data_IF_916693980712
#
_entry.id   IF_916693980712
#
_cell.length_a   1.000
_cell.length_b   1.000
_cell.length_c   1.000
_cell.angle_alpha   90.00
_cell.angle_beta   90.00
_cell.angle_gamma   90.00
#
_symmetry.space_group_name_H-M   'P 1'
#
loop_
_entity.id
_entity.type
_entity.pdbx_description
1 polymer ?
#
# COMPACT_ATOMS: atom_id res chain seq x y z
N UNK A 1 -2.60 4.12 -20.04
CA UNK A 1 -1.83 3.00 -19.89
C UNK A 1 -1.77 3.44 -18.09
N UNK A 2 -2.17 3.44 -16.95
CA UNK A 2 -1.91 4.08 -15.89
C UNK A 2 -0.77 3.66 -15.50
N UNK A 3 0.03 4.87 -14.89
CA UNK A 3 0.95 4.65 -13.98
C UNK A 3 0.45 4.17 -12.71
N UNK A 4 0.36 3.18 -12.04
CA UNK A 4 0.02 3.11 -11.33
C UNK A 4 0.89 3.97 -9.69
N UNK A 5 0.77 4.95 -8.77
CA UNK A 5 1.92 5.65 -8.12
C UNK A 5 2.15 4.34 -6.96
N UNK A 6 3.29 4.74 -6.51
CA UNK A 6 3.61 3.85 -5.19
C UNK A 6 3.57 4.90 -3.79
N UNK A 7 2.73 5.87 -4.40
CA UNK A 7 2.75 7.47 -3.25
C UNK A 7 1.21 6.80 -2.96
N UNK A 8 0.02 5.92 -3.10
CA UNK A 8 -1.04 5.74 -2.70
C UNK A 8 -1.12 4.62 -1.73
N UNK A 9 -1.70 4.80 -1.15
CA UNK A 9 -1.37 4.08 0.75
C UNK A 9 -2.69 3.14 0.32
N UNK A 10 -1.81 1.99 0.78
CA UNK A 10 -2.30 0.48 0.25
C UNK A 10 -3.54 0.86 1.04
N UNK A 11 -4.43 -0.16 0.55
CA UNK A 11 -6.00 0.07 0.78
C UNK A 11 -5.99 -1.16 1.63
N UNK A 12 -7.07 -1.27 2.90
CA UNK A 12 -7.42 -2.24 3.73
C UNK A 12 -7.53 -3.52 2.88
N UNK A 13 -7.91 -4.66 3.34
CA UNK A 13 -8.01 -5.96 2.35
C UNK A 13 -9.51 -6.11 2.84
N UNK A 14 -10.12 -6.15 1.91
CA UNK A 14 -11.77 -6.52 2.16
C UNK A 14 -12.32 -7.89 3.33
N UNK A 15 -12.75 -8.03 3.40
CA UNK A 15 -13.29 -9.04 4.87
C UNK A 15 -13.50 -10.07 4.04
N UNK A 16 -13.79 -10.39 3.07
CA UNK A 16 -14.40 -11.69 1.77
C UNK A 16 -12.54 -11.90 1.50
N UNK A 17 -11.78 -11.14 1.75
CA UNK A 17 -10.02 -11.56 1.28
C UNK A 17 -9.38 -12.70 2.35
N UNK A 18 -10.19 -11.75 3.74
CA UNK A 18 -9.85 -12.69 4.92
C UNK A 18 -9.93 -13.95 4.82
N UNK A 19 -9.57 -15.00 4.41
CA UNK A 19 -10.16 -16.21 4.53
C UNK A 19 -10.55 -17.04 5.76
N UNK A 20 -10.31 -16.41 6.87
CA UNK A 20 -11.40 -16.33 8.65
C UNK A 20 -10.95 -17.77 8.69
N UNK A 21 -9.79 -18.58 7.96
CA UNK A 21 -9.84 -19.74 8.57
C UNK A 21 -8.43 -20.11 8.37
N UNK A 22 -7.61 -19.55 8.42
CA UNK A 22 -6.29 -19.43 8.74
C UNK A 22 -5.21 -19.26 7.36
N UNK A 23 -5.49 -18.85 6.30
CA UNK A 23 -4.83 -18.32 5.00
C UNK A 23 -3.26 -17.79 5.89
N UNK A 24 -2.22 -18.91 5.42
CA UNK A 24 -0.93 -17.97 5.60
C UNK A 24 0.05 -18.21 4.31
N UNK A 25 0.21 -17.08 4.13
CA UNK A 25 0.16 -15.83 5.22
C UNK A 25 -1.25 -15.45 4.61
N UNK A 26 -1.82 -14.88 5.71
CA UNK A 26 -2.51 -14.00 6.46
C UNK A 26 -2.47 -12.56 5.61
N UNK A 27 -3.77 -12.16 4.94
CA UNK A 27 -4.11 -10.82 3.97
C UNK A 27 -3.40 -9.39 5.01
N UNK A 28 -3.73 -9.94 6.00
CA UNK A 28 -3.23 -8.27 6.78
C UNK A 28 -1.78 -8.50 7.38
N UNK A 29 -0.93 -9.36 7.15
CA UNK A 29 0.43 -9.12 7.50
C UNK A 29 1.20 -8.86 5.81
N UNK A 30 0.28 -9.17 4.86
CA UNK A 30 1.01 -8.56 3.43
C UNK A 30 0.62 -7.37 3.50
N UNK A 31 -0.77 -6.84 3.92
CA UNK A 31 -0.99 -5.48 4.22
C UNK A 31 -0.42 -4.09 4.93
N UNK A 32 0.17 -4.86 6.51
CA UNK A 32 1.12 -4.69 7.30
C UNK A 32 2.38 -3.85 6.85
N UNK A 33 2.92 -5.22 5.82
CA UNK A 33 3.99 -5.36 5.42
C UNK A 33 4.10 -4.29 4.38
N UNK A 34 3.53 -3.77 3.48
CA UNK A 34 3.01 -3.01 1.90
C UNK A 34 2.78 -1.77 3.22
N UNK A 35 1.97 -1.59 4.42
CA UNK A 35 1.65 -0.35 4.41
C UNK A 35 3.20 -0.01 5.46
N UNK A 36 3.91 -0.23 6.03
CA UNK A 36 5.20 0.20 6.46
C UNK A 36 5.91 0.45 5.73
N UNK A 37 6.35 -0.02 4.27
CA UNK A 37 6.93 0.34 3.14
C UNK A 37 6.31 1.49 2.37
N UNK A 38 5.04 1.71 2.20
CA UNK A 38 4.73 3.06 1.98
C UNK A 38 4.61 4.01 3.00
N UNK A 39 4.55 3.85 4.30
CA UNK A 39 5.16 5.02 4.88
C UNK A 39 6.67 5.30 5.30
N UNK A 40 7.66 4.35 4.67
CA UNK A 40 8.70 4.81 4.40
C UNK A 40 9.14 5.66 3.15
N UNK A 41 8.28 5.11 2.38
CA UNK A 41 8.31 5.69 0.73
C UNK A 41 7.68 6.76 0.30
N UNK A 42 7.00 7.70 1.70
CA UNK A 42 6.33 8.98 1.56
C UNK A 42 7.31 9.60 2.52
N UNK A 43 8.24 9.43 3.36
CA UNK A 43 9.35 10.24 3.97
C UNK A 43 9.91 10.39 3.05
N UNK A 44 10.13 9.40 1.42
CA UNK A 44 11.67 10.03 0.85
C UNK A 44 10.72 10.91 -0.53
N UNK A 45 9.55 10.20 -0.49
CA UNK A 45 8.81 11.49 -1.81
C UNK A 45 7.93 12.55 -1.38
N UNK A 46 7.96 12.89 -0.30
CA UNK A 46 8.06 14.49 0.40
C UNK A 46 8.87 15.47 0.12
N UNK A 47 10.40 14.48 -0.25
CA UNK A 47 10.87 15.34 -0.75
C UNK A 47 10.99 15.68 -2.28
N UNK A 48 10.33 14.69 -3.15
CA UNK A 48 10.41 15.12 -4.49
C UNK A 48 9.00 15.13 -5.12
N UNK A 49 8.07 15.45 -4.22
CA UNK A 49 6.42 15.69 -5.32
C UNK A 49 6.14 17.09 -5.41
N UNK A 50 7.21 17.83 -6.23
CA UNK A 50 6.91 19.11 -6.90
C UNK A 50 6.49 18.57 -8.46
N UNK A 51 5.65 17.95 -8.77
CA UNK A 51 5.19 18.43 -10.15
C UNK A 51 3.76 18.26 -10.90
N UNK A 52 3.76 19.53 -10.92
CA UNK A 52 1.91 19.60 -10.98
C UNK A 52 1.49 18.90 -12.61
N UNK A 53 0.20 18.12 -12.71
CA UNK A 53 -0.45 17.06 -14.05
C UNK A 53 -0.39 18.39 -15.23
N UNK A 54 0.62 18.45 -16.18
CA UNK A 54 -0.20 18.69 -16.92
C UNK A 54 -1.37 17.90 -18.13
#
# INVERSE_FOLDING_TARGET
>A
MQPSPITEKPQPPAPNECCESGCDPCVWDIYRAALQQWEQAQQDANTDTTKPAA
#
